data_IF_408473749408
#
_entry.id   IF_408473749408
#
_cell.length_a   1.000
_cell.length_b   1.000
_cell.length_c   1.000
_cell.angle_alpha   90.00
_cell.angle_beta   90.00
_cell.angle_gamma   90.00
#
_symmetry.space_group_name_H-M   'P 1'
#
loop_
_entity.id
_entity.type
_entity.pdbx_description
1 polymer ?
#
# COMPACT_ATOMS: atom_id res chain seq x y z
N UNK A 1 -24.61 -0.84 6.61
CA UNK A 1 -23.43 -1.67 6.84
C UNK A 1 -21.68 -0.97 5.91
N UNK A 2 -20.82 -0.41 6.42
CA UNK A 2 -19.73 0.11 5.74
C UNK A 2 -19.36 -1.13 4.75
N UNK A 3 -19.68 -1.08 3.13
CA UNK A 3 -18.76 -1.89 2.64
C UNK A 3 -17.27 -1.63 2.31
N UNK A 4 -17.05 -1.42 3.39
CA UNK A 4 -15.68 -0.72 3.93
C UNK A 4 -14.56 -1.57 4.38
N UNK A 5 -13.44 -2.10 3.75
CA UNK A 5 -12.44 -3.28 4.78
C UNK A 5 -10.94 -2.41 4.80
N UNK A 6 -10.33 -2.48 5.79
CA UNK A 6 -9.15 -2.11 6.01
C UNK A 6 -8.44 -3.24 5.85
N UNK A 7 -7.01 -2.94 5.05
CA UNK A 7 -6.03 -4.28 5.33
C UNK A 7 -5.16 -3.61 5.84
N UNK A 8 -3.84 -4.08 6.34
CA UNK A 8 -2.39 -3.75 6.78
C UNK A 8 -1.20 -4.60 6.10
N UNK A 9 -0.17 -4.05 5.70
CA UNK A 9 0.74 -4.98 5.78
C UNK A 9 1.76 -4.63 6.68
N UNK A 10 2.68 -5.36 6.65
CA UNK A 10 3.27 -5.94 7.78
C UNK A 10 4.36 -4.42 8.37
N UNK A 11 4.36 -3.68 7.93
CA UNK A 11 5.41 -2.37 7.99
C UNK A 11 4.73 -2.01 9.26
N UNK A 12 3.64 -1.71 9.53
CA UNK A 12 3.37 -0.58 10.71
C UNK A 12 1.89 -1.23 10.91
N UNK A 13 1.83 -2.25 11.50
CA UNK A 13 0.56 -2.56 11.92
C UNK A 13 -0.43 -1.89 12.95
N UNK A 14 0.69 -1.57 13.83
CA UNK A 14 0.01 -0.95 14.97
C UNK A 14 -0.48 0.43 14.10
N UNK A 15 -0.04 1.05 13.19
CA UNK A 15 -1.06 2.25 12.64
C UNK A 15 -2.34 1.98 12.04
N UNK A 16 -2.35 0.93 11.03
CA UNK A 16 -3.72 0.30 10.39
C UNK A 16 -4.69 -0.24 11.59
N UNK A 17 -4.21 -0.47 12.88
CA UNK A 17 -5.05 -0.73 13.61
C UNK A 17 -5.61 -0.01 14.66
N UNK A 18 -4.96 1.34 14.59
CA UNK A 18 -5.41 2.60 15.24
C UNK A 18 -6.36 3.66 14.12
N UNK A 19 -6.55 3.41 12.90
CA UNK A 19 -7.00 3.79 12.00
C UNK A 19 -8.34 2.85 11.85
N UNK A 20 -8.43 1.51 11.98
CA UNK A 20 -9.46 0.98 11.93
C UNK A 20 -10.34 0.88 13.48
N UNK A 21 -9.44 1.40 14.25
CA UNK A 21 -10.08 1.69 15.81
C UNK A 21 -10.89 2.95 15.58
N UNK A 22 -10.80 4.07 14.94
CA UNK A 22 -11.34 5.32 15.11
C UNK A 22 -12.52 5.21 14.29
N UNK A 23 -12.56 4.18 13.03
CA UNK A 23 -13.67 3.85 11.99
C UNK A 23 -14.85 2.71 12.72
N UNK A 24 -14.48 2.30 13.87
CA UNK A 24 -14.89 1.51 14.32
C UNK A 24 -15.65 0.21 13.62
N UNK A 25 -14.00 -0.59 13.40
CA UNK A 25 -14.36 -1.84 12.36
C UNK A 25 -13.30 -2.64 12.72
N UNK A 26 -13.19 -3.77 12.21
CA UNK A 26 -12.12 -4.79 12.65
C UNK A 26 -11.14 -4.75 11.64
N UNK A 27 -9.94 -4.95 11.54
CA UNK A 27 -8.91 -4.95 10.49
C UNK A 27 -9.37 -6.42 9.58
N UNK A 28 -9.18 -6.17 7.97
CA UNK A 28 -9.74 -7.17 7.41
C UNK A 28 -8.73 -8.55 7.54
N UNK A 29 -9.28 -9.62 7.09
CA UNK A 29 -8.73 -10.83 7.73
C UNK A 29 -7.51 -11.33 6.10
N UNK A 30 -6.26 -11.23 6.78
CA UNK A 30 -4.98 -11.81 5.95
C UNK A 30 -4.34 -12.63 6.24
N UNK A 31 -3.69 -13.24 5.74
CA UNK A 31 -2.05 -13.93 6.48
C UNK A 31 -1.28 -13.08 5.18
N UNK A 32 -0.39 -12.49 6.18
CA UNK A 32 0.87 -11.91 4.81
C UNK A 32 2.25 -11.79 5.00
N UNK A 33 2.71 -12.67 4.48
CA UNK A 33 5.01 -13.19 5.19
C UNK A 33 5.57 -13.18 3.65
N UNK A 34 6.26 -14.07 4.22
CA UNK A 34 7.39 -14.64 3.25
C UNK A 34 7.68 -16.14 2.92
N UNK A 35 8.11 -16.35 2.01
CA UNK A 35 8.60 -17.78 2.08
C UNK A 35 10.04 -17.72 2.13
N UNK A 36 10.31 -18.51 2.51
CA UNK A 36 12.18 -18.68 2.75
C UNK A 36 13.47 -18.18 1.97
N UNK A 37 13.00 -18.21 0.56
CA UNK A 37 13.71 -17.12 -0.33
C UNK A 37 13.68 -15.75 -0.05
N UNK A 38 12.31 -15.49 0.51
CA UNK A 38 12.15 -13.81 0.51
C UNK A 38 11.05 -13.29 -0.10
N UNK A 39 10.29 -13.66 -1.11
CA UNK A 39 9.69 -14.06 -1.75
C UNK A 39 8.32 -13.52 -0.95
N UNK A 40 7.46 -12.44 -0.82
CA UNK A 40 6.26 -12.03 -0.74
C UNK A 40 5.08 -13.02 -0.82
N UNK A 41 4.28 -13.58 0.25
CA UNK A 41 3.06 -14.41 -0.15
C UNK A 41 1.64 -13.28 0.89
N UNK A 42 0.60 -13.53 -0.07
CA UNK A 42 -0.44 -12.85 0.55
C UNK A 42 -1.74 -13.78 0.68
N UNK A 43 -2.26 -13.55 1.46
CA UNK A 43 -3.78 -14.88 1.32
C UNK A 43 -4.35 -14.08 1.81
N UNK A 44 -5.72 -13.29 1.37
CA UNK A 44 -7.22 -12.76 1.45
C UNK A 44 -7.98 -14.26 2.00
N UNK A 45 -8.26 -14.17 3.31
CA UNK A 45 -9.14 -14.89 3.76
C UNK A 45 -10.55 -14.81 4.33
N UNK A 46 -11.12 -13.15 3.89
CA UNK A 46 -11.96 -12.16 3.77
C UNK A 46 -12.77 -12.08 3.08
N UNK A 47 -14.18 -12.22 2.76
CA UNK A 47 -15.11 -11.94 1.46
C UNK A 47 -15.02 -10.31 1.22
N UNK A 48 -14.30 -10.04 0.31
CA UNK A 48 -14.26 -8.34 -0.29
C UNK A 48 -15.00 -8.35 -1.16
N UNK A 49 -15.56 -9.28 -2.15
CA UNK A 49 -16.22 -8.97 -3.12
C UNK A 49 -17.13 -7.76 -3.17
N UNK A 50 -16.64 -7.01 -4.46
CA UNK A 50 -17.42 -5.65 -4.17
C UNK A 50 -17.26 -4.59 -3.24
N UNK A 51 -16.53 -4.72 -2.37
CA UNK A 51 -16.28 -3.77 -1.32
C UNK A 51 -15.38 -2.88 -1.51
N UNK A 52 -15.32 -1.64 -1.27
CA UNK A 52 -14.31 -0.63 -0.91
C UNK A 52 -13.19 -1.03 -0.08
N UNK A 53 -12.21 -1.17 -0.76
CA UNK A 53 -10.96 -1.69 -0.12
C UNK A 53 -9.78 -1.22 0.10
N UNK A 54 -9.19 -0.86 1.75
CA UNK A 54 -7.89 0.26 2.16
C UNK A 54 -6.90 -0.85 2.02
N UNK A 55 -6.08 0.02 1.45
CA UNK A 55 -4.52 -1.37 1.66
C UNK A 55 -3.44 -0.19 2.80
N UNK A 56 -3.47 -0.19 4.28
CA UNK A 56 -2.81 0.72 4.83
C UNK A 56 -1.54 0.13 5.35
N UNK A 57 0.12 1.29 4.02
CA UNK A 57 1.03 0.04 4.23
C UNK A 57 1.91 1.34 4.07
N UNK A 58 2.76 2.05 5.43
CA UNK A 58 4.09 2.76 4.92
C UNK A 58 4.98 1.95 3.92
N UNK A 59 5.65 2.68 3.00
CA UNK A 59 6.79 2.26 2.60
C UNK A 59 8.28 2.53 2.90
N UNK A 60 8.31 2.55 4.16
CA UNK A 60 9.41 2.85 4.79
C UNK A 60 10.23 1.39 4.48
N UNK A 61 11.12 1.64 5.16
CA UNK A 61 12.58 0.59 5.01
C UNK A 61 12.03 -0.54 5.56
N UNK A 62 12.13 -1.83 5.21
CA UNK A 62 12.69 -2.21 4.13
C UNK A 62 11.85 -1.86 3.02
N UNK A 63 11.90 -0.74 1.68
CA UNK A 63 11.13 -0.13 1.04
C UNK A 63 10.44 -1.28 0.45
N UNK A 64 11.83 -1.94 -0.57
CA UNK A 64 11.45 -2.43 -1.93
C UNK A 64 10.05 -3.71 -1.52
N UNK A 65 10.61 -4.23 0.14
CA UNK A 65 9.83 -5.31 0.75
C UNK A 65 8.53 -4.65 0.86
N UNK A 66 8.21 -3.50 1.70
CA UNK A 66 7.00 -2.92 1.61
C UNK A 66 6.08 -2.95 0.75
N UNK A 67 6.64 -2.16 -0.74
CA UNK A 67 5.92 -2.27 -1.71
C UNK A 67 5.37 -3.04 -2.12
N UNK A 68 6.34 -4.16 -2.23
CA UNK A 68 5.77 -5.69 -3.00
C UNK A 68 4.76 -6.13 -2.28
N UNK A 69 4.59 -5.95 -0.58
CA UNK A 69 3.09 -6.69 0.01
C UNK A 69 2.16 -5.66 -0.40
N UNK A 70 2.28 -4.21 -1.16
CA UNK A 70 1.18 -3.63 -1.25
C UNK A 70 1.18 -4.14 -2.81
N UNK A 71 1.60 -4.37 -3.55
CA UNK A 71 1.63 -4.74 -5.01
C UNK A 71 0.92 -6.20 -5.01
N UNK A 72 1.54 -7.16 -4.04
CA UNK A 72 0.85 -8.65 -4.11
C UNK A 72 -0.68 -8.74 -3.58
N UNK A 73 -0.28 -7.67 -2.58
CA UNK A 73 -1.94 -7.64 -1.49
C UNK A 73 -2.83 -7.16 -2.62
N UNK A 74 -3.16 -5.92 -3.57
CA UNK A 74 -3.50 -5.22 -4.44
C UNK A 74 -4.19 -6.47 -5.45
N UNK A 75 -3.08 -7.60 -5.87
CA UNK A 75 -3.86 -8.46 -7.31
C UNK A 75 -4.38 -9.37 -6.18
N UNK A 76 -3.84 -9.45 -5.37
CA UNK A 76 -4.89 -11.15 -4.29
C UNK A 76 -6.46 -10.37 -4.58
N UNK A 77 -6.23 -8.91 -4.09
CA UNK A 77 -7.88 -8.37 -3.87
C UNK A 77 -8.90 -8.52 -4.87
N UNK A 78 -7.68 -8.02 -5.88
CA UNK A 78 -8.47 -7.47 -7.36
C UNK A 78 -9.16 -9.02 -7.93
N UNK A 79 -8.40 -10.32 -7.70
CA UNK A 79 -8.71 -11.50 -8.44
C UNK A 79 -9.59 -11.99 -7.08
N UNK A 80 -9.83 -11.61 -5.60
CA UNK A 80 -11.05 -11.72 -4.79
C UNK A 80 -12.23 -11.04 -5.41
N UNK A 81 -12.37 -10.31 -6.37
CA UNK A 81 -12.98 -9.26 -6.76
C UNK A 81 -13.27 -8.07 -5.98
N UNK A 82 -12.60 -7.68 -5.22
CA UNK A 82 -12.99 -6.64 -4.65
C UNK A 82 -13.48 -4.92 -5.72
N UNK A 83 -14.37 -4.49 -5.42
CA UNK A 83 -14.69 -2.85 -5.98
C UNK A 83 -13.81 -2.38 -6.10
N UNK A 84 -13.13 -1.87 -5.55
CA UNK A 84 -11.98 -0.71 -5.56
C UNK A 84 -11.48 -1.01 -4.82
N UNK A 85 -9.60 -0.49 -4.64
CA UNK A 85 -8.52 -0.85 -4.11
C UNK A 85 -7.67 0.47 -4.08
N UNK A 86 -7.62 1.00 -3.13
CA UNK A 86 -6.90 2.00 -2.51
C UNK A 86 -5.82 1.90 -1.45
N UNK A 87 -4.92 1.98 -1.90
CA UNK A 87 -3.66 2.87 -1.01
C UNK A 87 -3.79 3.67 -0.30
N UNK A 88 -3.37 3.62 1.04
CA UNK A 88 -3.10 4.44 1.89
C UNK A 88 -1.48 4.24 2.51
N UNK A 89 -0.55 5.15 2.03
CA UNK A 89 0.56 5.22 1.87
C UNK A 89 1.33 6.46 3.12
N UNK A 90 1.26 6.28 4.18
CA UNK A 90 1.53 7.48 4.97
C UNK A 90 2.62 8.02 4.78
N UNK A 91 4.17 6.78 4.33
CA UNK A 91 5.27 7.24 3.88
C UNK A 91 5.77 6.83 2.55
N UNK A 92 5.83 7.11 1.25
CA UNK A 92 6.11 7.19 0.68
C UNK A 92 7.47 6.56 0.13
N UNK A 93 8.32 5.75 -0.36
CA UNK A 93 9.70 5.75 0.06
C UNK A 93 10.01 6.04 -1.15
N UNK A 94 9.82 5.86 -2.46
CA UNK A 94 10.39 6.65 -3.41
C UNK A 94 10.42 8.41 -4.03
N UNK A 95 9.62 9.09 -2.91
CA UNK A 95 8.93 9.81 -2.85
C UNK A 95 10.01 11.01 -3.29
N UNK A 96 10.96 11.34 -2.74
CA UNK A 96 12.15 12.15 -3.19
C UNK A 96 12.52 11.92 -3.92
N UNK A 97 12.87 10.74 -5.15
CA UNK A 97 12.31 10.76 -6.51
C UNK A 97 11.25 10.85 -7.42
N UNK A 98 11.19 11.93 -7.47
CA UNK A 98 9.88 12.83 -8.12
C UNK A 98 10.63 13.84 -9.13
N UNK A 99 12.03 14.06 -9.19
CA UNK A 99 12.03 14.86 -10.59
C UNK A 99 12.97 14.05 -10.72
N UNK A 100 13.36 14.59 -12.39
CA UNK A 100 15.12 13.72 -12.87
C UNK A 100 15.99 15.27 -12.66
N UNK A 101 17.11 14.93 -12.29
CA UNK A 101 18.32 16.02 -12.53
C UNK A 101 18.35 16.60 -14.06
N UNK A 102 18.60 17.44 -13.75
CA UNK A 102 19.04 18.83 -15.59
C UNK A 102 19.81 17.91 -16.04
N UNK A 103 20.05 17.07 -17.21
CA UNK A 103 21.65 16.60 -17.78
C UNK A 103 21.83 15.39 -17.96
N UNK A 104 20.66 14.61 -17.26
CA UNK A 104 21.06 13.26 -16.92
C UNK A 104 20.07 11.92 -17.16
N UNK A 105 20.66 11.03 -17.06
CA UNK A 105 19.76 9.75 -17.66
C UNK A 105 19.19 9.08 -16.75
N UNK A 106 18.37 9.44 -15.59
CA UNK A 106 18.18 8.79 -14.65
C UNK A 106 16.62 8.61 -14.70
N UNK A 107 15.55 7.46 -13.94
CA UNK A 107 14.73 7.41 -13.54
C UNK A 107 14.07 8.18 -12.53
N UNK A 108 12.76 8.41 -13.47
CA UNK A 108 11.75 9.56 -12.28
C UNK A 108 11.47 8.08 -11.71
N UNK A 109 11.94 7.68 -10.23
CA UNK A 109 11.37 6.63 -9.46
C UNK A 109 9.84 6.88 -8.74
N UNK A 110 9.91 7.94 -8.41
CA UNK A 110 8.08 7.92 -7.71
C UNK A 110 7.58 7.64 -8.66
N UNK A 111 7.47 8.13 -10.08
CA UNK A 111 6.58 7.47 -11.11
C UNK A 111 6.56 6.17 -11.10
N UNK A 112 7.55 5.78 -11.99
CA UNK A 112 7.74 4.23 -11.75
C UNK A 112 6.54 3.33 -10.99
N UNK A 113 7.30 3.81 -9.65
CA UNK A 113 6.54 3.22 -8.77
C UNK A 113 4.53 3.41 -8.41
N UNK A 114 4.43 5.03 -9.28
CA UNK A 114 3.24 4.74 -9.13
C UNK A 114 2.14 4.23 -10.12
N UNK A 115 3.47 4.36 -11.72
CA UNK A 115 2.85 3.78 -12.45
C UNK A 115 2.33 2.03 -12.18
N UNK A 116 3.38 1.12 -11.45
CA UNK A 116 3.34 0.31 -10.87
C UNK A 116 2.10 -0.15 -10.23
N UNK A 117 1.77 0.91 -8.87
CA UNK A 117 0.79 0.76 -8.34
C UNK A 117 -0.91 1.00 -8.91
N UNK A 118 -0.83 1.49 -10.15
CA UNK A 118 -2.10 2.24 -11.09
C UNK A 118 -2.17 0.61 -12.36
N UNK A 119 -0.91 -0.04 -12.64
CA UNK A 119 -1.03 -1.26 -12.98
C UNK A 119 -1.47 -2.63 -12.39
N UNK A 120 -1.33 -2.60 -11.31
CA UNK A 120 -2.54 -4.13 -10.50
C UNK A 120 -3.51 -3.62 -9.83
N UNK A 121 -4.05 -1.87 -10.84
CA UNK A 121 -4.95 -1.80 -9.58
C UNK A 121 -5.47 -0.98 -8.99
N UNK A 122 -4.58 -0.77 -8.38
CA UNK A 122 -5.10 0.51 -7.17
C UNK A 122 -5.42 1.79 -7.74
N UNK A 123 -6.67 1.94 -6.91
CA UNK A 123 -6.80 3.77 -7.66
C UNK A 123 -6.37 4.54 -6.37
N UNK A 124 -5.08 5.06 -6.86
CA UNK A 124 -3.88 6.04 -6.18
C UNK A 124 -4.96 7.05 -5.37
N UNK A 125 -4.82 6.75 -3.70
CA UNK A 125 -5.04 7.90 -3.09
C UNK A 125 -3.85 7.80 -1.89
N UNK A 126 -2.62 8.49 -2.55
CA UNK A 126 -1.33 8.92 -1.68
C UNK A 126 -1.75 9.75 -0.56
N UNK A 127 -1.75 9.48 0.41
CA UNK A 127 -1.92 10.58 1.56
C UNK A 127 -0.43 10.27 2.12
N UNK A 128 0.17 11.40 1.47
CA UNK A 128 1.44 11.64 1.96
C UNK A 128 1.43 12.90 2.60
N UNK A 129 1.64 12.60 4.14
CA UNK A 129 1.27 13.54 5.10
C UNK A 129 3.50 13.76 5.45
N UNK A 130 3.81 14.51 4.36
CA UNK A 130 4.47 15.16 4.67
C UNK A 130 4.50 16.15 6.25
N UNK A 131 5.68 16.09 6.32
CA UNK A 131 5.54 16.77 7.94
C UNK A 131 6.08 18.18 7.26
N UNK A 132 5.02 19.09 7.99
CA UNK A 132 5.40 21.06 7.34
C UNK A 132 6.39 21.01 7.65
N UNK A 133 6.90 20.71 8.72
CA UNK A 133 8.53 21.13 8.97
C UNK A 133 9.54 20.57 8.88
N UNK A 134 9.48 19.39 7.54
CA UNK A 134 10.65 18.63 7.24
C UNK A 134 11.35 19.66 6.38
N UNK A 135 12.60 20.14 6.72
CA UNK A 135 13.82 20.34 5.57
C UNK A 135 14.04 19.59 4.61
N UNK A 136 13.87 19.67 3.08
CA UNK A 136 14.15 19.30 2.36
C UNK A 136 15.43 19.91 1.25
#
# INVERSE_FOLDING_TARGET
MPNLVVFSGTAHPQFAQKVVSHLHIPLGAAAVGKFSDGEITVEITENVRGKDVFIVQPTCAPTNDNLMEILVMADALRRASAGRITAVIPYFGYARQDRRPRSTRVPITAKVVADMLTTVGIDLSLIHISEPTRPY
#
